data_IF_965940284719
#
_entry.id   IF_965940284719
#
_cell.length_a   1.000
_cell.length_b   1.000
_cell.length_c   1.000
_cell.angle_alpha   90.00
_cell.angle_beta   90.00
_cell.angle_gamma   90.00
#
_symmetry.space_group_name_H-M   'P 1'
#
loop_
_entity.id
_entity.type
_entity.pdbx_description
1 polymer ?
#
# COMPACT_ATOMS: atom_id res chain seq x y z
N UNK A 1 24.17 -1.63 10.44
CA UNK A 1 23.33 -1.93 10.05
C UNK A 1 22.39 -1.28 8.91
N UNK A 2 21.50 -1.75 8.17
CA UNK A 2 20.80 -0.74 7.08
C UNK A 2 19.65 -0.07 8.33
N UNK A 3 19.13 0.82 8.00
CA UNK A 3 17.99 1.23 8.56
C UNK A 3 16.55 0.05 8.57
N UNK A 4 15.46 -0.16 9.17
CA UNK A 4 14.80 -0.97 9.52
C UNK A 4 13.91 -0.23 8.72
N UNK A 5 13.43 -0.87 7.15
CA UNK A 5 12.61 -0.05 6.32
C UNK A 5 11.20 0.03 6.75
N UNK A 6 10.25 1.20 7.07
CA UNK A 6 8.97 1.30 7.79
C UNK A 6 7.63 0.52 6.12
N UNK A 7 6.81 0.48 6.94
CA UNK A 7 5.66 -0.75 6.60
C UNK A 7 5.42 -0.02 4.91
N UNK A 8 5.45 1.10 4.52
CA UNK A 8 5.03 2.01 3.53
C UNK A 8 6.39 1.56 2.51
N UNK A 9 7.59 1.69 3.03
CA UNK A 9 8.97 1.29 1.89
C UNK A 9 8.72 -0.37 1.64
N UNK A 10 8.42 -1.26 2.59
CA UNK A 10 7.78 -2.53 2.04
C UNK A 10 7.01 -2.90 1.23
N UNK A 11 5.96 -2.02 1.26
CA UNK A 11 4.47 -2.01 0.08
C UNK A 11 5.66 -1.71 -1.01
N UNK A 12 6.00 -0.27 -1.00
CA UNK A 12 6.94 -0.12 -2.11
C UNK A 12 7.97 -0.94 -3.06
N UNK A 13 8.42 -1.77 -1.91
CA UNK A 13 9.27 -2.47 -2.85
C UNK A 13 8.50 -3.36 -3.35
N UNK A 14 7.69 -4.22 -2.81
CA UNK A 14 6.26 -5.16 -3.36
C UNK A 14 5.59 -4.49 -4.39
N UNK A 15 5.97 -3.01 -4.85
CA UNK A 15 4.86 -2.92 -6.05
C UNK A 15 5.82 -2.62 -7.10
N UNK A 16 7.56 -2.41 -6.70
CA UNK A 16 8.41 -2.18 -7.40
C UNK A 16 8.40 -3.85 -7.87
N UNK A 17 8.31 -4.80 -7.17
CA UNK A 17 8.90 -6.21 -7.78
C UNK A 17 7.70 -6.83 -8.76
N UNK A 18 6.52 -5.94 -9.01
CA UNK A 18 5.48 -6.31 -9.76
C UNK A 18 5.49 -5.28 -10.71
N UNK A 19 6.34 -4.58 -11.06
CA UNK A 19 6.96 -3.71 -11.65
C UNK A 19 5.59 -2.25 -12.30
N UNK A 20 4.74 -2.26 -10.97
CA UNK A 20 3.96 -1.14 -11.12
C UNK A 20 4.44 0.17 -10.35
N UNK A 21 5.68 0.25 -9.87
CA UNK A 21 6.49 1.42 -9.80
C UNK A 21 7.93 1.16 -10.18
N UNK A 22 8.27 2.42 -10.65
CA UNK A 22 9.93 2.18 -10.58
C UNK A 22 10.57 2.73 -9.28
N UNK A 23 11.91 1.94 -9.13
CA UNK A 23 12.70 2.59 -8.00
C UNK A 23 13.04 4.17 -7.95
N UNK A 24 13.32 4.70 -8.97
CA UNK A 24 12.69 6.73 -9.01
C UNK A 24 11.94 6.96 -9.00
N UNK A 25 10.85 6.23 -8.97
CA UNK A 25 8.84 7.03 -8.60
C UNK A 25 9.27 6.89 -7.07
N UNK A 26 9.81 5.50 -6.64
CA UNK A 26 9.57 5.19 -4.91
C UNK A 26 10.60 6.88 -4.44
N UNK A 27 11.57 6.55 -5.02
CA UNK A 27 12.84 8.11 -4.21
C UNK A 27 12.17 9.32 -4.18
N UNK A 28 11.44 9.45 -5.77
CA UNK A 28 10.81 11.09 -5.32
C UNK A 28 9.59 11.12 -4.39
N UNK A 29 8.81 9.70 -4.47
CA UNK A 29 7.65 9.88 -3.38
C UNK A 29 8.15 9.72 -2.01
N UNK A 30 9.39 9.16 -1.92
CA UNK A 30 10.29 9.06 -0.36
C UNK A 30 10.81 10.39 -0.36
N UNK A 31 11.24 11.36 -0.89
CA UNK A 31 11.66 12.84 -0.98
C UNK A 31 10.38 13.69 -0.84
N UNK A 32 9.26 13.28 -1.25
CA UNK A 32 8.11 13.83 -0.70
C UNK A 32 7.47 13.81 0.25
N UNK A 33 7.10 12.55 0.63
CA UNK A 33 7.32 12.21 2.16
C UNK A 33 7.99 12.92 2.86
N UNK A 34 9.40 13.42 2.88
CA UNK A 34 9.81 13.91 3.69
C UNK A 34 9.58 15.42 4.23
N UNK A 35 9.18 15.94 2.84
CA UNK A 35 9.11 17.04 2.58
C UNK A 35 7.36 17.78 3.09
N UNK A 36 6.46 16.86 2.87
CA UNK A 36 5.27 17.20 3.24
C UNK A 36 4.72 16.59 4.46
N UNK A 37 5.26 15.74 5.13
CA UNK A 37 5.23 14.86 6.24
C UNK A 37 3.86 13.69 6.07
N UNK A 38 3.65 13.57 4.51
CA UNK A 38 2.61 12.56 4.20
C UNK A 38 3.40 11.53 4.18
N UNK A 39 1.89 10.52 4.35
CA UNK A 39 2.42 9.17 4.30
C UNK A 39 2.72 8.82 2.96
N UNK A 40 3.94 7.60 2.70
CA UNK A 40 3.74 7.20 1.53
C UNK A 40 2.79 6.79 0.77
N UNK A 41 2.15 5.35 1.35
CA UNK A 41 0.85 4.92 0.39
C UNK A 41 -0.40 5.96 0.29
N UNK A 42 -0.35 7.68 0.71
CA UNK A 42 -1.06 7.78 0.35
C UNK A 42 -0.85 8.97 -0.89
N UNK A 43 0.48 8.86 -0.89
CA UNK A 43 1.48 9.76 -1.91
C UNK A 43 1.35 9.12 -3.28
N UNK A 44 1.44 7.70 -3.16
CA UNK A 44 1.36 6.80 -4.40
C UNK A 44 0.07 6.70 -5.12
N UNK A 45 -1.06 6.73 -4.17
CA UNK A 45 -2.62 6.56 -4.54
C UNK A 45 -2.77 7.90 -5.14
N UNK A 46 -2.11 9.35 -4.68
CA UNK A 46 -2.53 10.68 -5.27
C UNK A 46 -2.00 10.90 -6.43
N UNK A 47 -0.87 10.39 -6.58
CA UNK A 47 0.04 10.27 -8.02
C UNK A 47 -0.77 9.61 -8.80
N UNK A 48 -1.66 8.90 -8.76
CA UNK A 48 -1.76 7.92 -9.56
C UNK A 48 -0.99 6.61 -10.17
N UNK A 49 -0.65 6.42 -9.39
CA UNK A 49 0.74 5.57 -9.86
C UNK A 49 0.37 4.23 -10.03
N UNK A 50 -0.76 3.68 -8.42
CA UNK A 50 -0.69 2.55 -8.29
C UNK A 50 -2.36 2.82 -8.45
N UNK A 51 -3.76 1.67 -8.79
CA UNK A 51 -4.57 1.68 -8.61
C UNK A 51 -4.58 1.27 -7.35
N UNK A 52 -5.91 1.19 -6.68
CA UNK A 52 -6.44 0.88 -5.43
C UNK A 52 -6.73 -0.31 -4.94
N UNK A 53 -6.70 -1.25 -6.09
CA UNK A 53 -6.27 -2.73 -6.41
C UNK A 53 -5.75 -3.45 -6.16
N UNK A 54 -4.26 -3.13 -6.58
CA UNK A 54 -2.95 -3.34 -7.04
C UNK A 54 -2.68 -2.78 -5.47
N UNK A 55 -3.11 -1.93 -4.98
CA UNK A 55 -2.12 -1.42 -4.00
C UNK A 55 -3.20 -2.64 -2.46
N UNK A 56 -4.24 -2.87 -2.46
CA UNK A 56 -4.62 -4.00 -1.13
C UNK A 56 -4.14 -5.10 -1.73
N UNK A 57 -3.70 -5.76 -3.15
CA UNK A 57 -2.73 -6.84 -3.13
C UNK A 57 -1.89 -6.98 -3.22
N UNK A 58 -0.95 -6.12 -3.18
CA UNK A 58 0.54 -5.39 -2.65
C UNK A 58 0.33 -5.73 -1.02
N UNK A 59 -0.65 -4.51 -0.50
CA UNK A 59 -0.73 -4.84 1.01
C UNK A 59 -1.14 -6.33 1.65
N UNK A 60 -1.98 -6.93 1.20
CA UNK A 60 -1.73 -8.47 1.59
C UNK A 60 -0.74 -9.07 1.41
N UNK A 61 -0.19 -9.45 0.47
CA UNK A 61 1.19 -9.82 0.59
C UNK A 61 2.31 -9.59 1.16
N UNK A 62 2.32 -8.40 1.83
CA UNK A 62 3.21 -7.70 2.35
C UNK A 62 2.95 -7.74 4.01
N UNK A 63 1.44 -8.30 4.06
CA UNK A 63 1.11 -8.65 5.50
C UNK A 63 1.16 -10.19 5.96
N UNK A 64 1.10 -10.85 5.11
CA UNK A 64 0.67 -12.13 4.48
C UNK A 64 -1.13 -12.30 5.01
N UNK A 65 -1.66 -11.74 4.89
CA UNK A 65 -3.14 -11.32 4.72
C UNK A 65 -4.09 -11.23 3.17
N UNK A 66 -4.44 -12.47 3.36
CA UNK A 66 -5.46 -12.33 1.76
C UNK A 66 -6.45 -11.42 1.76
N UNK A 67 -6.48 -10.15 0.44
CA UNK A 67 -7.33 -9.15 0.39
C UNK A 67 -8.97 -9.47 0.19
N UNK A 68 -9.79 -8.99 0.84
CA UNK A 68 -11.03 -9.46 1.02
C UNK A 68 -12.36 -8.24 0.54
N UNK A 69 -13.38 -8.66 -0.11
CA UNK A 69 -14.12 -8.28 -1.16
C UNK A 69 -15.31 -8.41 0.00
N UNK A 70 -15.70 -7.12 0.68
CA UNK A 70 -16.51 -6.63 1.48
C UNK A 70 -17.91 -6.98 1.06
N UNK A 71 -18.26 -6.71 -0.76
CA UNK A 71 -19.57 -6.74 -1.24
C UNK A 71 -20.14 -8.20 -1.71
N UNK A 72 -19.13 -9.01 -0.91
CA UNK A 72 -19.35 -10.65 -1.69
C UNK A 72 -19.28 -11.32 -0.69
N UNK A 73 -19.54 -10.91 0.53
CA UNK A 73 -19.56 -11.95 1.81
C UNK A 73 -20.43 -11.05 2.99
N UNK A 74 -21.09 -12.30 3.67
CA UNK A 74 -21.72 -12.26 4.57
C UNK A 74 -21.33 -11.47 5.73
N UNK A 75 -21.81 -10.25 5.81
CA UNK A 75 -21.21 -10.07 7.66
C UNK A 75 -22.41 -10.22 8.41
N UNK A 76 -21.57 -11.25 9.80
CA UNK A 76 -22.79 -11.76 10.49
C UNK A 76 -23.36 -10.56 11.26
N UNK A 77 -24.69 -10.44 11.52
CA UNK A 77 -25.03 -9.42 12.10
C UNK A 77 -24.88 -8.86 13.42
N UNK A 78 -24.39 -9.87 14.21
CA UNK A 78 -23.38 -9.51 15.45
C UNK A 78 -22.49 -8.49 15.63
N UNK A 79 -21.60 -8.59 14.51
CA UNK A 79 -20.79 -7.76 13.57
C UNK A 79 -20.93 -6.63 13.28
N UNK A 80 -22.18 -6.43 12.27
CA UNK A 80 -22.63 -5.35 11.65
C UNK A 80 -23.35 -4.27 12.82
N UNK A 81 -23.16 -4.69 13.94
CA UNK A 81 -24.20 -3.53 14.18
C UNK A 81 -25.45 -3.28 14.30
N UNK A 82 -25.83 -4.41 13.74
CA UNK A 82 -27.14 -4.10 13.64
C UNK A 82 -28.05 -5.40 13.93
#
# INVERSE_FOLDING_TARGET
MPPIKSFGERIADALVEDGLLSTKQVEELLDLQKKEGTRLLKLILEKSYVGEVDMVVSMGRVLNVPPVNLSRIGIPPETAGL
#
